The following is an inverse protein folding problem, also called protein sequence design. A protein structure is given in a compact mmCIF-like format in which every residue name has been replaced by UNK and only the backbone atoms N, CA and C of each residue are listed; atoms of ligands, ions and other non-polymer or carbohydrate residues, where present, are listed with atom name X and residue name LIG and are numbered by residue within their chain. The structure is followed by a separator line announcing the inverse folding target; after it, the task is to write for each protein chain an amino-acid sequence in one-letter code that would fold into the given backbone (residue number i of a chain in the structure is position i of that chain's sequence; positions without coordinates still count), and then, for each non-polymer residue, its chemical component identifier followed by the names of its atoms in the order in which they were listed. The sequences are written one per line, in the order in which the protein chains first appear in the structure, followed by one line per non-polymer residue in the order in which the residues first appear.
data_IF_160003210155
#
_entry.id   IF_160003210155
#
_cell.length_a   1.000
_cell.length_b   1.000
_cell.length_c   1.000
_cell.angle_alpha   90.00
_cell.angle_beta   90.00
_cell.angle_gamma   90.00
#
_symmetry.space_group_name_H-M   'P 1'
#
loop_
_entity.id
_entity.type
_entity.pdbx_description
1 polymer ?
#
# COMPACT_ATOMS: atom_id res chain seq x y z
N UNK A 1 -70.63 53.64 11.41
CA UNK A 1 -70.07 54.22 9.98
C UNK A 1 -68.31 53.89 10.76
N UNK A 2 -67.58 53.06 10.31
CA UNK A 2 -67.48 52.73 8.62
C UNK A 2 -66.44 51.47 9.03
N UNK A 3 -66.29 50.50 8.00
CA UNK A 3 -65.65 49.94 7.41
C UNK A 3 -64.13 48.96 7.91
N UNK A 4 -64.41 48.09 7.84
CA UNK A 4 -63.17 46.77 8.10
C UNK A 4 -62.76 46.58 7.06
N UNK A 5 -61.56 46.10 6.58
CA UNK A 5 -61.01 45.70 5.97
C UNK A 5 -60.25 44.01 6.13
N UNK A 6 -60.47 43.11 5.96
CA UNK A 6 -60.25 42.16 5.97
C UNK A 6 -59.18 41.63 5.76
N UNK A 7 -57.29 41.18 6.17
CA UNK A 7 -56.74 40.54 5.70
C UNK A 7 -56.25 39.42 6.05
N UNK A 8 -56.34 38.31 4.92
CA UNK A 8 -55.92 36.70 4.64
C UNK A 8 -54.40 36.89 4.63
N UNK A 9 -54.57 35.30 5.94
CA UNK A 9 -53.19 35.18 5.76
C UNK A 9 -52.64 34.73 4.23
N UNK A 10 -51.23 34.60 3.93
CA UNK A 10 -51.01 34.27 2.77
C UNK A 10 -50.61 32.86 3.18
N UNK A 11 -50.86 31.64 1.80
CA UNK A 11 -50.34 30.48 2.58
C UNK A 11 -49.27 30.10 1.98
N UNK A 12 -48.62 29.40 2.86
CA UNK A 12 -47.52 28.52 3.34
C UNK A 12 -47.14 27.81 1.78
N UNK A 13 -46.17 28.40 1.15
CA UNK A 13 -45.14 27.66 0.06
C UNK A 13 -44.51 26.36 0.63
N UNK A 14 -44.84 25.40 0.31
CA UNK A 14 -44.66 24.12 0.79
C UNK A 14 -43.28 23.80 -0.49
N UNK A 15 -42.21 23.69 0.16
CA UNK A 15 -41.10 23.45 -0.93
C UNK A 15 -41.26 21.99 -1.16
N UNK A 16 -41.51 22.22 -2.61
CA UNK A 16 -41.31 20.50 -2.88
C UNK A 16 -40.04 19.97 -2.91
N UNK A 17 -39.55 19.03 -2.96
CA UNK A 17 -38.36 17.84 -2.59
C UNK A 17 -37.68 18.29 -4.21
N UNK A 18 -36.57 18.39 -3.85
CA UNK A 18 -35.55 18.29 -4.91
C UNK A 18 -35.25 17.29 -5.74
N UNK A 19 -35.60 16.58 -6.55
CA UNK A 19 -35.14 15.64 -7.93
C UNK A 19 -34.52 15.53 -8.05
N UNK A 20 -33.61 14.57 -7.94
CA UNK A 20 -32.31 14.02 -8.22
C UNK A 20 -32.52 13.68 -9.54
N UNK A 21 -31.65 14.40 -10.40
CA UNK A 21 -32.43 14.08 -12.02
C UNK A 21 -31.23 12.55 -11.94
N UNK A 22 -31.94 12.35 -13.36
CA UNK A 22 -31.10 10.68 -13.60
C UNK A 22 -29.65 10.78 -14.12
N UNK A 23 -28.97 12.36 -14.22
CA UNK A 23 -27.82 12.95 -14.58
C UNK A 23 -27.03 13.14 -13.96
N UNK A 24 -27.13 12.95 -12.37
CA UNK A 24 -26.43 13.28 -11.24
C UNK A 24 -25.48 11.57 -10.97
N UNK A 25 -26.67 10.33 -10.92
CA UNK A 25 -26.43 9.15 -10.28
C UNK A 25 -25.61 8.30 -11.08
N UNK A 26 -24.96 9.06 -12.79
CA UNK A 26 -23.95 8.55 -13.48
C UNK A 26 -22.61 9.01 -13.02
N UNK A 27 -22.55 10.01 -12.75
CA UNK A 27 -21.43 10.59 -12.34
C UNK A 27 -20.83 9.93 -10.72
N UNK A 28 -21.58 10.14 -10.20
CA UNK A 28 -21.19 8.74 -8.95
C UNK A 28 -20.45 7.67 -9.36
N UNK A 29 -21.32 6.94 -9.91
CA UNK A 29 -21.17 5.29 -10.44
C UNK A 29 -19.97 5.30 -11.20
N UNK A 30 -19.89 6.20 -12.22
CA UNK A 30 -18.47 5.97 -13.07
C UNK A 30 -17.01 6.49 -12.05
N UNK A 31 -17.44 7.36 -11.11
CA UNK A 31 -15.96 7.43 -10.50
C UNK A 31 -15.58 6.19 -9.38
N UNK A 32 -16.37 5.53 -9.36
CA UNK A 32 -16.15 4.15 -8.36
C UNK A 32 -15.88 3.26 -8.89
N UNK A 33 -16.40 3.28 -10.29
CA UNK A 33 -16.21 1.77 -11.62
C UNK A 33 -14.48 2.39 -11.33
N UNK A 34 -14.17 4.13 -11.97
CA UNK A 34 -12.93 4.05 -12.72
C UNK A 34 -11.76 3.60 -11.60
N UNK A 35 -11.43 4.34 -10.18
CA UNK A 35 -11.38 3.81 -8.91
C UNK A 35 -11.33 2.20 -8.85
N UNK A 36 -11.64 1.78 -8.84
CA UNK A 36 -12.19 0.14 -8.74
C UNK A 36 -11.38 -0.54 -9.97
N UNK A 37 -11.40 0.16 -11.27
CA UNK A 37 -10.53 -0.76 -12.10
C UNK A 37 -9.21 0.06 -11.78
N UNK A 38 -8.65 0.88 -11.82
CA UNK A 38 -7.62 1.56 -11.50
C UNK A 38 -6.75 0.71 -10.35
N UNK A 39 -7.52 0.69 -9.48
CA UNK A 39 -6.90 -0.33 -8.44
C UNK A 39 -6.86 -1.53 -8.33
N UNK A 40 -7.82 -2.96 -9.24
CA UNK A 40 -7.50 -3.98 -9.73
C UNK A 40 -6.70 -3.54 -10.89
N UNK A 41 -6.73 -2.61 -12.10
CA UNK A 41 -5.33 -3.63 -12.72
C UNK A 41 -4.19 -2.87 -12.51
N UNK A 42 -3.88 -1.73 -11.26
CA UNK A 42 -2.74 -1.77 -10.43
C UNK A 42 -2.16 -3.08 -9.75
N UNK A 43 -3.15 -3.59 -8.91
CA UNK A 43 -2.80 -5.36 -8.69
C UNK A 43 -2.66 -6.29 -9.74
N UNK A 44 -3.11 -6.23 -10.55
CA UNK A 44 -2.60 -7.57 -11.46
C UNK A 44 -1.46 -7.39 -12.25
N UNK A 45 -1.14 -5.97 -12.41
CA UNK A 45 0.21 -5.43 -12.95
C UNK A 45 1.36 -5.88 -11.48
N UNK A 46 0.91 -5.55 -10.84
CA UNK A 46 2.13 -6.04 -9.34
C UNK A 46 2.60 -7.14 -9.74
N UNK A 47 1.05 -8.33 -9.72
CA UNK A 47 1.19 -9.39 -9.67
C UNK A 47 1.75 -10.40 -10.64
N UNK A 48 1.69 -9.77 -12.18
CA UNK A 48 2.49 -9.79 -13.19
C UNK A 48 3.58 -9.46 -13.13
N UNK A 49 4.16 -8.32 -12.69
CA UNK A 49 5.46 -7.71 -12.74
C UNK A 49 6.09 -8.30 -11.58
N UNK A 50 5.79 -9.12 -10.61
CA UNK A 50 6.23 -10.68 -9.95
C UNK A 50 6.73 -11.09 -10.76
N UNK A 51 8.41 -11.00 -11.02
CA UNK A 51 8.48 -12.08 -12.20
C UNK A 51 8.05 -13.41 -11.76
N UNK A 52 7.81 -14.62 -13.15
CA UNK A 52 7.39 -15.86 -12.66
C UNK A 52 8.21 -16.53 -11.46
N UNK A 53 9.24 -15.83 -10.64
CA UNK A 53 9.86 -16.16 -9.81
C UNK A 53 9.33 -15.36 -8.58
N UNK A 54 8.49 -14.44 -7.90
CA UNK A 54 8.20 -13.96 -7.12
C UNK A 54 8.93 -12.99 -6.51
N UNK A 55 10.16 -12.10 -7.68
CA UNK A 55 10.66 -10.98 -7.38
C UNK A 55 9.91 -9.51 -7.86
N UNK A 56 10.70 -9.13 -7.40
CA UNK A 56 10.65 -7.50 -7.94
C UNK A 56 11.93 -6.47 -7.76
N UNK A 57 12.32 -5.92 -9.05
CA UNK A 57 13.46 -4.84 -8.61
C UNK A 57 12.70 -3.88 -7.66
N UNK A 58 13.95 -3.34 -7.25
CA UNK A 58 14.14 -2.10 -6.08
C UNK A 58 13.14 -1.15 -6.62
N UNK A 59 13.36 -0.41 -8.18
CA UNK A 59 12.26 0.95 -8.43
C UNK A 59 10.96 0.49 -8.13
N UNK A 60 10.50 -0.94 -9.03
CA UNK A 60 9.51 -1.49 -9.11
C UNK A 60 8.44 -1.80 -7.87
N UNK A 61 9.29 -2.50 -6.74
CA UNK A 61 9.11 -2.09 -5.09
C UNK A 61 8.40 -1.34 -4.38
N UNK A 62 9.65 0.22 -4.84
CA UNK A 62 9.63 0.91 -4.39
C UNK A 62 8.08 1.88 -4.97
N UNK A 63 7.63 1.47 -5.99
CA UNK A 63 6.25 2.57 -6.54
C UNK A 63 5.17 2.08 -5.49
N UNK A 64 5.64 0.29 -6.12
CA UNK A 64 4.11 -0.54 -5.19
C UNK A 64 3.98 0.01 -4.00
N UNK A 65 5.10 -0.07 -2.97
CA UNK A 65 5.36 0.37 -1.51
C UNK A 65 4.30 1.66 -1.37
N UNK A 66 4.93 2.75 -2.28
CA UNK A 66 4.30 4.03 -2.37
C UNK A 66 3.06 4.18 -2.45
N UNK A 67 2.30 3.50 -3.35
CA UNK A 67 0.99 3.11 -3.91
C UNK A 67 0.06 2.24 -2.72
N UNK A 68 0.70 2.13 -1.67
CA UNK A 68 0.06 1.19 -0.90
C UNK A 68 -0.39 -0.25 -1.21
N UNK A 69 0.23 -0.46 -2.74
CA UNK A 69 -0.17 -2.22 -3.10
C UNK A 69 0.93 -3.02 -2.85
N UNK A 70 1.81 -2.94 -1.97
CA UNK A 70 2.90 -4.20 -1.25
C UNK A 70 2.90 -3.17 0.09
N UNK A 71 3.00 -4.29 1.01
CA UNK A 71 3.89 -4.35 2.54
C UNK A 71 5.30 -4.23 2.22
N UNK A 72 5.98 -2.82 1.87
CA UNK A 72 7.73 -3.84 1.84
C UNK A 72 8.00 -3.59 3.47
N UNK A 73 8.88 -4.37 3.26
CA UNK A 73 9.32 -4.60 4.57
C UNK A 73 11.02 -4.78 4.98
N UNK A 74 11.65 -4.06 5.40
CA UNK A 74 13.25 -3.87 5.38
C UNK A 74 13.60 -4.66 6.63
N UNK A 75 14.26 -5.81 5.96
CA UNK A 75 14.05 -6.98 7.25
C UNK A 75 15.53 -7.00 7.64
N UNK A 76 16.58 -6.07 7.51
CA UNK A 76 17.66 -5.93 8.07
C UNK A 76 17.68 -5.46 9.26
N UNK A 77 19.26 -4.92 10.32
CA UNK A 77 19.57 -5.02 11.19
C UNK A 77 19.17 -3.38 11.55
N UNK A 78 19.24 -3.35 12.90
CA UNK A 78 18.88 -1.56 13.36
C UNK A 78 20.39 -1.09 12.87
N UNK A 79 21.04 -1.41 13.10
CA UNK A 79 22.32 -0.59 12.69
C UNK A 79 23.12 -0.93 11.61
N UNK A 80 22.50 -2.02 10.97
CA UNK A 80 22.03 -1.19 9.33
C UNK A 80 20.94 0.12 8.56
N UNK A 81 19.98 0.09 9.07
CA UNK A 81 19.05 1.14 9.23
C UNK A 81 19.71 2.35 10.11
N UNK A 82 20.16 2.37 10.65
CA UNK A 82 20.92 3.59 11.11
C UNK A 82 21.72 4.27 10.15
N UNK A 83 22.66 3.39 9.48
CA UNK A 83 23.88 4.01 9.24
C UNK A 83 23.66 4.34 7.50
N UNK A 84 21.87 4.05 6.62
CA UNK A 84 21.92 3.97 5.42
C UNK A 84 20.00 4.92 5.32
N UNK A 85 19.59 4.82 6.68
CA UNK A 85 18.00 5.05 6.35
C UNK A 85 17.61 3.81 6.13
N UNK A 86 16.15 3.78 6.26
CA UNK A 86 15.22 2.43 5.62
C UNK A 86 14.96 3.12 3.92
N UNK A 87 14.09 2.59 3.17
CA UNK A 87 13.85 2.54 2.22
C UNK A 87 12.15 3.56 2.18
N UNK A 88 12.32 4.52 1.51
CA UNK A 88 10.62 5.10 1.69
C UNK A 88 10.02 4.13 1.34
N UNK A 89 8.34 4.29 2.26
CA UNK A 89 7.56 3.21 2.39
C UNK A 89 7.53 2.14 2.99
N UNK A 90 8.97 1.68 3.37
CA UNK A 90 9.22 0.85 3.88
C UNK A 90 9.08 0.14 5.69
N UNK A 91 8.59 -0.85 6.23
CA UNK A 91 8.57 -1.21 8.15
C UNK A 91 10.24 -1.76 7.97
N UNK A 92 10.29 -1.20 9.03
CA UNK A 92 11.56 -1.81 9.41
C UNK A 92 11.50 -3.24 10.33
N UNK A 93 11.62 -3.82 10.16
CA UNK A 93 11.15 -5.54 10.53
C UNK A 93 12.74 -6.37 11.03
N UNK A 94 13.02 -6.45 11.98
CA UNK A 94 14.41 -7.52 12.10
C UNK A 94 14.03 -8.78 12.40
N UNK A 95 14.64 -9.57 10.92
CA UNK A 95 14.54 -10.77 10.91
C UNK A 95 14.82 -11.58 11.76
N UNK A 96 15.59 -11.46 13.27
CA UNK A 96 16.41 -12.04 14.06
C UNK A 96 15.35 -11.81 14.98
N UNK A 97 14.46 -11.31 15.38
CA UNK A 97 13.29 -11.47 16.33
C UNK A 97 12.61 -12.80 16.44
N UNK A 98 12.12 -13.05 17.32
CA UNK A 98 11.68 -14.66 17.99
C UNK A 98 10.11 -14.59 17.37
N UNK A 99 9.57 -12.99 17.29
CA UNK A 99 8.27 -12.77 17.08
C UNK A 99 8.30 -12.12 15.79
N UNK A 100 9.04 -12.24 14.66
CA UNK A 100 9.54 -11.62 13.92
C UNK A 100 7.32 -12.00 12.75
N UNK A 101 6.95 -13.16 12.75
CA UNK A 101 5.42 -13.86 12.35
C UNK A 101 4.72 -12.90 12.68
N UNK A 102 4.93 -12.86 14.45
CA UNK A 102 3.65 -12.23 14.59
C UNK A 102 3.80 -10.34 14.03
N UNK A 103 4.41 -9.88 14.62
CA UNK A 103 5.20 -8.85 13.78
C UNK A 103 4.24 -8.57 12.56
N UNK A 104 4.86 -9.11 11.44
CA UNK A 104 4.47 -8.93 10.40
C UNK A 104 2.96 -8.94 10.42
N UNK A 105 2.25 -10.32 10.71
CA UNK A 105 1.19 -10.38 10.91
C UNK A 105 0.55 -8.93 11.65
N UNK A 106 0.67 -8.35 12.34
CA UNK A 106 0.11 -7.31 12.85
C UNK A 106 0.44 -6.18 11.58
N UNK A 107 1.03 -5.93 11.10
CA UNK A 107 1.20 -5.24 9.69
C UNK A 107 0.37 -5.48 8.34
N UNK A 108 -0.12 -7.01 8.59
CA UNK A 108 -1.00 -7.33 7.51
C UNK A 108 -2.51 -7.33 7.77
N UNK A 109 -2.85 -7.13 9.37
CA UNK A 109 -4.27 -7.43 10.02
C UNK A 109 -4.17 -8.81 10.45
N UNK A 110 -3.40 -9.49 10.41
CA UNK A 110 -3.89 -11.16 10.73
C UNK A 110 -4.03 -11.66 8.97
N UNK A 111 -3.58 -11.17 8.59
CA UNK A 111 -3.92 -11.44 6.72
C UNK A 111 -2.45 -12.65 6.25
N UNK A 112 -2.73 -13.52 6.23
CA UNK A 112 -1.23 -14.01 5.40
C UNK A 112 -1.20 -13.93 3.56
N UNK A 113 -2.09 -13.84 2.98
CA UNK A 113 -2.51 -13.43 1.42
C UNK A 113 -2.33 -12.12 1.23
N UNK A 114 -1.65 -10.80 2.16
CA UNK A 114 -1.76 -9.12 1.79
C UNK A 114 -0.18 -9.69 0.96
N UNK A 115 0.05 -9.07 0.18
CA UNK A 115 1.05 -8.99 -0.57
C UNK A 115 2.31 -7.85 -0.01
N UNK A 116 3.46 -8.96 0.32
CA UNK A 116 4.23 -8.63 1.41
C UNK A 116 6.01 -8.51 0.27
N UNK A 117 6.79 -7.31 0.06
CA UNK A 117 7.90 -7.97 -0.17
C UNK A 117 9.10 -7.39 1.03
N UNK A 118 9.81 -8.42 0.83
CA UNK A 118 11.08 -8.31 1.31
C UNK A 118 12.38 -7.99 1.13
N UNK A 119 12.92 -6.77 1.46
CA UNK A 119 13.90 -6.24 1.43
C UNK A 119 15.21 -6.40 2.24
N UNK A 120 16.14 -6.73 1.78
CA UNK A 120 17.63 -7.16 2.83
C UNK A 120 18.60 -6.18 2.12
N UNK A 121 20.25 -6.12 2.84
CA UNK A 121 21.29 -5.53 2.19
C UNK A 121 21.68 -5.93 0.45
N UNK A 122 21.47 -7.47 0.03
CA UNK A 122 21.96 -7.88 -0.88
C UNK A 122 21.21 -8.95 -1.41
N UNK A 123 19.86 -9.39 -1.23
CA UNK A 123 19.06 -9.88 -1.20
C UNK A 123 18.99 -12.14 -0.88
N UNK A 124 20.27 -12.01 -0.17
CA UNK A 124 20.32 -13.38 0.42
C UNK A 124 19.67 -13.29 1.51
N UNK A 125 19.25 -12.61 2.71
CA UNK A 125 18.28 -12.98 3.67
C UNK A 125 17.13 -12.77 3.03
N UNK A 126 16.46 -11.97 2.48
CA UNK A 126 15.14 -11.57 1.78
C UNK A 126 14.64 -13.18 1.36
N UNK A 127 15.64 -13.60 0.43
CA UNK A 127 15.06 -15.23 -0.55
C UNK A 127 14.71 -16.13 0.31
N UNK A 128 16.05 -16.00 1.75
CA UNK A 128 15.94 -17.15 2.81
C UNK A 128 14.55 -17.01 3.43
N UNK A 129 14.45 -15.98 3.86
CA UNK A 129 12.67 -15.81 4.57
C UNK A 129 11.72 -15.58 3.91
N UNK A 130 11.69 -15.75 2.27
CA UNK A 130 10.89 -15.61 1.23
C UNK A 130 10.25 -17.24 1.56
N UNK A 131 11.20 -17.99 1.37
CA UNK A 131 11.01 -19.51 1.42
C UNK A 131 10.63 -20.15 2.63
N UNK A 132 10.72 -19.70 3.92
CA UNK A 132 10.35 -19.62 5.04
C UNK A 132 9.16 -19.28 5.21
N UNK A 133 8.76 -18.02 5.08
CA UNK A 133 7.51 -17.80 4.95
C UNK A 133 6.24 -18.96 4.09
N UNK A 134 6.96 -18.52 2.84
CA UNK A 134 5.83 -19.19 2.26
C UNK A 134 5.56 -20.34 2.44
N UNK A 135 6.69 -21.57 3.35
CA UNK A 135 6.33 -22.72 3.50
C UNK A 135 5.59 -22.86 5.24
N UNK A 136 5.52 -21.60 5.91
CA UNK A 136 4.47 -21.59 7.13
C UNK A 136 3.36 -21.28 6.49
N UNK A 137 2.97 -20.96 5.08
CA UNK A 137 1.50 -20.32 4.35
C UNK A 137 1.33 -19.35 3.89
N UNK A 138 2.04 -18.64 4.19
CA UNK A 138 2.06 -17.36 3.46
C UNK A 138 2.01 -17.17 1.68
N UNK A 139 0.97 -16.54 1.34
CA UNK A 139 0.78 -16.97 -0.09
C UNK A 139 1.21 -16.10 -1.26
N UNK A 140 1.77 -14.64 -0.43
CA UNK A 140 2.03 -13.71 -1.27
C UNK A 140 3.34 -12.80 -0.98
N UNK A 141 4.09 -13.78 -0.98
CA UNK A 141 5.40 -13.03 -0.79
C UNK A 141 6.29 -12.41 -1.84
N UNK A 142 7.16 -11.37 -1.59
CA UNK A 142 7.70 -10.96 -3.02
C UNK A 142 9.04 -10.98 -2.39
N UNK A 143 10.01 -11.31 -3.30
CA UNK A 143 11.47 -11.29 -2.79
C UNK A 143 11.86 -9.96 -3.55
N UNK A 144 12.99 -9.29 -3.24
CA UNK A 144 13.66 -7.66 -3.66
C UNK A 144 15.06 -8.00 -3.82
N UNK A 145 15.54 -9.42 -4.97
CA UNK A 145 17.01 -9.34 -4.60
C UNK A 145 18.19 -8.84 -5.28
N UNK A 146 17.98 -7.56 -5.73
CA UNK A 146 18.70 -6.40 -5.42
C UNK A 146 19.36 -5.84 -4.06
N UNK A 147 18.16 -5.80 -3.17
CA UNK A 147 18.26 -5.27 -1.77
C UNK A 147 18.95 -3.94 -1.52
N UNK A 148 19.60 -3.64 -0.43
CA UNK A 148 19.73 -1.69 -0.34
C UNK A 148 21.23 -1.79 -1.06
N UNK A 149 22.09 -2.20 -1.02
CA UNK A 149 23.42 -2.72 -1.28
C UNK A 149 23.77 -2.43 -2.46
N UNK A 150 22.93 -3.45 -3.33
CA UNK A 150 23.07 -3.84 -4.66
C UNK A 150 23.52 -5.62 -4.69
N UNK A 151 23.46 -6.32 -5.30
CA UNK A 151 23.66 -7.74 -5.20
C UNK A 151 24.03 -8.03 -7.17
N UNK A 152 23.97 -9.34 -7.48
CA UNK A 152 23.97 -9.68 -8.49
C UNK A 152 22.92 -9.66 -9.63
N UNK A 153 21.82 -9.20 -8.92
CA UNK A 153 20.38 -9.11 -9.43
C UNK A 153 20.25 -7.41 -9.93
N UNK A 154 21.23 -6.66 -9.66
CA UNK A 154 20.99 -4.99 -9.82
C UNK A 154 21.87 -4.14 -8.73
N UNK A 155 21.88 -2.77 -9.13
CA UNK A 155 22.85 -1.89 -8.54
C UNK A 155 22.21 -1.52 -6.87
N UNK A 156 21.13 -2.01 -6.70
CA UNK A 156 20.29 -1.91 -5.29
C UNK A 156 19.57 -0.80 -5.16
N UNK A 157 18.58 -0.24 -3.92
CA UNK A 157 18.14 0.85 -3.74
C UNK A 157 19.25 2.25 -3.82
N UNK A 158 19.80 1.80 -2.86
CA UNK A 158 20.59 3.34 -2.53
C UNK A 158 21.86 3.65 -3.54
N UNK A 159 22.29 3.02 -4.57
CA UNK A 159 22.77 3.33 -5.61
C UNK A 159 21.76 3.94 -7.12
N UNK A 160 20.60 3.71 -6.91
CA UNK A 160 19.92 3.64 -7.91
C UNK A 160 19.22 5.28 -7.39
N UNK A 161 19.69 5.91 -6.28
CA UNK A 161 19.61 6.66 -5.77
C UNK A 161 17.44 7.08 -5.49
N UNK A 162 17.37 5.53 -4.75
CA UNK A 162 15.77 5.94 -4.49
C UNK A 162 15.61 6.54 -3.30
N UNK A 163 14.41 7.34 -2.81
CA UNK A 163 14.82 7.74 -1.45
C UNK A 163 14.17 6.92 -0.31
N UNK A 164 15.05 7.37 1.27
CA UNK A 164 15.41 6.67 2.51
C UNK A 164 14.92 7.91 3.24
N UNK A 165 14.11 7.12 4.13
CA UNK A 165 13.73 8.02 5.39
C UNK A 165 15.06 7.16 6.68
N UNK A 166 15.15 8.67 7.52
CA UNK A 166 16.08 8.53 8.24
C UNK A 166 15.27 7.40 9.32
N UNK A 167 16.30 6.31 10.22
CA UNK A 167 15.55 5.41 11.04
C UNK A 167 15.62 6.05 12.63
N UNK A 168 15.03 6.22 13.57
CA UNK A 168 15.47 6.42 14.70
C UNK A 168 14.67 5.60 15.83
N UNK A 169 15.54 5.14 16.22
CA UNK A 169 15.04 3.91 17.45
C UNK A 169 13.96 4.39 18.49
N UNK A 170 12.91 3.42 18.21
CA UNK A 170 11.96 3.90 19.30
C UNK A 170 12.56 3.28 21.06
#
# INVERSE_FOLDING_TARGET
MTDRPTNHPSADRAQAPARITRRGFGLLGGAAIVGGTVFASRWYNISAQAGVDGTLSAPDVHAAAVSGAVLLVDIRRPDEWARTGVGEGAVPIDMRRDDFTEALLGHTGGQDDTPVALICARGVRSRGLTRRLTGAGFTNIIDVPEGMLGSGAGPGWLKRGLPVVTWVPA
#
